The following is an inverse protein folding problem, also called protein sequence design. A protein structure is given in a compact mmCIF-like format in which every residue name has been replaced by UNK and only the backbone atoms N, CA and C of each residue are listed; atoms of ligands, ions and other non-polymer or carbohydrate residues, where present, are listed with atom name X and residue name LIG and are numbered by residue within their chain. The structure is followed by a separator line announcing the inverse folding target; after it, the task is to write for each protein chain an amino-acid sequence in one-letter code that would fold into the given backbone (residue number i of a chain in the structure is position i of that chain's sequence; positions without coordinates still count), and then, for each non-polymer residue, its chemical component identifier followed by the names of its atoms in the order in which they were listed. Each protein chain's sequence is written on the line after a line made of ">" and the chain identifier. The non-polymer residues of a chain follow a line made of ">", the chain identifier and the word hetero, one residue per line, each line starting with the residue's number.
data_IF_873754332262
#
_entry.id   IF_873754332262
#
_cell.length_a   1.000
_cell.length_b   1.000
_cell.length_c   1.000
_cell.angle_alpha   90.00
_cell.angle_beta   90.00
_cell.angle_gamma   90.00
#
_symmetry.space_group_name_H-M   'P 1'
#
loop_
_entity.id
_entity.type
_entity.pdbx_description
1 polymer ?
#
# COMPACT_ATOMS: atom_id res chain seq x y z
N UNK A 1 4.46 -24.88 51.32
CA UNK A 1 4.68 -25.03 49.71
C UNK A 1 4.77 -23.45 49.61
N UNK A 2 5.99 -23.43 48.96
CA UNK A 2 6.83 -22.31 49.16
C UNK A 2 5.85 -21.78 47.63
N UNK A 3 5.25 -20.77 47.43
CA UNK A 3 4.93 -20.23 45.61
C UNK A 3 6.28 -19.23 45.33
N UNK A 4 7.07 -19.99 44.22
CA UNK A 4 8.13 -18.94 43.77
C UNK A 4 7.31 -17.97 43.00
N UNK A 5 7.71 -16.49 43.32
CA UNK A 5 6.74 -15.78 42.68
C UNK A 5 7.71 -15.43 41.43
N UNK A 6 7.30 -15.94 39.64
CA UNK A 6 7.89 -15.71 38.87
C UNK A 6 8.49 -14.36 38.47
N UNK A 7 9.93 -14.03 38.21
CA UNK A 7 10.59 -12.72 38.06
C UNK A 7 10.53 -13.08 36.60
N UNK A 8 9.05 -12.14 35.81
CA UNK A 8 9.78 -11.91 34.88
C UNK A 8 10.77 -11.63 33.83
N UNK A 9 11.61 -11.98 32.80
CA UNK A 9 12.87 -11.14 32.32
C UNK A 9 12.99 -9.70 31.95
N UNK A 10 13.33 -8.72 32.80
CA UNK A 10 13.68 -7.36 32.05
C UNK A 10 13.89 -7.55 30.65
N UNK A 11 13.25 -6.76 29.53
CA UNK A 11 13.77 -6.73 28.67
C UNK A 11 14.86 -5.71 28.94
N UNK A 12 16.30 -5.88 28.49
CA UNK A 12 17.45 -4.92 28.38
C UNK A 12 17.60 -3.87 27.60
N UNK A 13 16.54 -3.53 26.86
CA UNK A 13 16.74 -2.08 26.46
C UNK A 13 15.47 -0.74 27.03
N UNK A 14 15.41 -1.23 28.06
CA UNK A 14 14.84 0.46 29.02
C UNK A 14 15.97 0.84 29.93
N UNK A 15 15.54 1.72 29.88
CA UNK A 15 16.88 2.76 30.71
C UNK A 15 16.18 2.79 32.15
N UNK A 16 17.03 2.47 32.97
CA UNK A 16 16.58 2.66 34.51
C UNK A 16 15.96 3.37 35.35
N UNK A 17 15.81 4.78 34.61
CA UNK A 17 14.76 5.70 35.15
C UNK A 17 13.28 5.63 34.69
N UNK A 18 12.73 4.71 33.68
CA UNK A 18 11.96 4.23 33.33
C UNK A 18 11.26 3.64 33.97
N UNK A 19 10.15 4.10 34.95
CA UNK A 19 9.63 3.16 36.23
C UNK A 19 7.93 2.96 35.21
N UNK A 20 7.69 2.15 34.71
CA UNK A 20 6.79 1.68 34.02
C UNK A 20 5.57 0.78 35.01
N UNK A 21 4.07 1.13 35.14
CA UNK A 21 3.54 0.14 35.97
C UNK A 21 3.15 -1.35 35.26
N UNK A 22 3.26 -1.73 35.22
CA UNK A 22 3.16 -3.06 35.09
C UNK A 22 1.50 -3.74 35.24
N UNK A 23 0.58 -4.28 34.99
CA UNK A 23 -0.63 -4.69 35.39
C UNK A 23 -0.66 -6.02 34.97
N UNK A 24 -1.59 -6.93 35.96
CA UNK A 24 -1.89 -8.26 35.66
C UNK A 24 -2.47 -8.47 34.39
N UNK A 25 -2.82 -9.50 33.48
CA UNK A 25 -3.66 -9.39 32.37
C UNK A 25 -5.07 -9.65 32.39
N UNK A 26 -5.43 -9.80 34.04
CA UNK A 26 -6.79 -9.56 34.43
C UNK A 26 -7.12 -8.28 34.44
N UNK A 27 -6.36 -7.44 34.04
CA UNK A 27 -6.55 -6.16 34.53
C UNK A 27 -6.93 -5.31 33.25
N UNK A 28 -8.01 -4.75 32.81
CA UNK A 28 -8.10 -4.45 30.95
C UNK A 28 -7.71 -2.73 31.10
N UNK A 29 -6.13 -2.92 31.19
CA UNK A 29 -5.44 -1.98 30.82
C UNK A 29 -4.15 -2.43 30.24
N UNK A 30 -3.82 -1.07 29.19
CA UNK A 30 -2.19 -1.19 28.38
C UNK A 30 -2.77 -2.43 27.48
N UNK A 31 -2.03 -3.36 26.92
CA UNK A 31 -2.05 -4.18 25.56
C UNK A 31 -2.43 -5.77 26.39
N UNK A 32 -3.84 -5.81 27.63
CA UNK A 32 -4.54 -6.26 27.99
C UNK A 32 -4.86 -7.47 26.99
N UNK A 33 -5.44 -7.28 25.70
CA UNK A 33 -6.28 -7.69 24.87
C UNK A 33 -5.07 -9.10 23.74
N UNK A 34 -3.58 -8.45 23.55
CA UNK A 34 -2.60 -9.08 23.06
C UNK A 34 -2.35 -9.89 23.95
N UNK A 35 -2.10 -9.42 25.26
CA UNK A 35 -1.38 -10.51 25.84
C UNK A 35 -2.44 -11.72 26.14
N UNK A 36 -3.50 -11.60 26.49
CA UNK A 36 -4.29 -12.90 26.37
C UNK A 36 -4.51 -13.58 25.18
N UNK A 37 -4.37 -12.53 24.12
CA UNK A 37 -4.57 -13.24 22.40
C UNK A 37 -3.44 -14.22 22.06
N UNK A 38 -2.33 -14.20 22.75
CA UNK A 38 -0.91 -14.89 22.65
C UNK A 38 -1.23 -16.66 22.90
N UNK A 39 -2.18 -17.16 22.25
CA UNK A 39 -2.28 -18.83 22.05
C UNK A 39 -3.71 -19.00 21.25
N UNK A 40 -4.54 -18.21 20.71
CA UNK A 40 -5.24 -18.50 19.87
C UNK A 40 -5.39 -17.88 18.67
N UNK A 41 -5.44 -18.34 17.33
CA UNK A 41 -5.96 -17.61 16.11
C UNK A 41 -7.02 -16.77 15.63
N UNK A 42 -6.40 -16.06 15.36
CA UNK A 42 -7.44 -14.38 15.68
C UNK A 42 -8.73 -15.05 15.25
N UNK A 43 -8.59 -15.52 13.66
CA UNK A 43 -9.77 -16.43 13.20
C UNK A 43 -10.71 -16.97 13.51
N UNK A 44 -10.58 -18.03 15.40
CA UNK A 44 -11.74 -18.38 16.27
C UNK A 44 -11.93 -17.57 16.71
N UNK A 45 -11.19 -16.24 17.11
CA UNK A 45 -11.97 -15.66 18.10
C UNK A 45 -12.96 -14.07 17.64
N UNK A 46 -13.37 -13.90 16.24
CA UNK A 46 -13.38 -13.09 15.47
C UNK A 46 -14.22 -13.49 14.96
N UNK A 47 -14.09 -14.46 14.03
CA UNK A 47 -15.39 -15.00 12.68
C UNK A 47 -15.96 -15.85 13.60
N UNK A 48 -17.28 -15.27 12.98
CA UNK A 48 -18.77 -16.16 13.31
C UNK A 48 -19.68 -17.35 12.83
N UNK A 49 -18.86 -17.73 11.47
CA UNK A 49 -19.52 -18.51 10.80
C UNK A 49 -18.53 -19.12 9.59
N UNK A 50 -17.17 -19.69 10.01
CA UNK A 50 -16.37 -19.51 9.02
C UNK A 50 -16.29 -18.51 8.13
N UNK A 51 -16.45 -17.50 8.62
CA UNK A 51 -16.59 -16.07 6.82
C UNK A 51 -15.37 -15.94 6.77
N UNK A 52 -15.29 -15.68 5.27
CA UNK A 52 -13.64 -15.35 5.05
C UNK A 52 -13.51 -13.95 5.32
N UNK A 53 -12.39 -13.63 5.96
CA UNK A 53 -12.03 -12.88 6.23
C UNK A 53 -12.23 -11.51 5.86
N UNK A 54 -12.40 -11.44 4.10
CA UNK A 54 -12.36 -10.18 2.82
C UNK A 54 -14.01 -10.43 2.02
N UNK A 55 -14.65 -10.59 2.55
CA UNK A 55 -16.26 -11.70 1.96
C UNK A 55 -16.81 -10.18 0.87
N UNK A 56 -17.02 -8.93 2.02
CA UNK A 56 -17.55 -7.72 1.23
C UNK A 56 -16.74 -6.76 1.26
N UNK A 57 -16.39 -6.55 -0.24
CA UNK A 57 -15.44 -5.72 -0.66
C UNK A 57 -16.45 -4.28 -1.36
N UNK A 58 -17.67 -4.86 -1.48
CA UNK A 58 -18.51 -3.59 -1.87
C UNK A 58 -19.60 -3.13 -0.56
N UNK A 59 -19.67 -1.68 -0.76
CA UNK A 59 -20.39 -0.78 0.36
C UNK A 59 -21.69 -1.07 -0.22
N UNK A 60 -23.21 -0.61 0.69
CA UNK A 60 -23.99 -0.19 0.45
C UNK A 60 -24.44 0.72 -0.70
N UNK A 61 -23.67 1.75 -0.11
CA UNK A 61 -23.76 2.84 -1.05
C UNK A 61 -22.62 2.98 -2.28
N UNK A 62 -21.86 2.55 -2.69
CA UNK A 62 -21.17 1.45 -4.15
C UNK A 62 -22.06 1.11 -4.94
N UNK A 63 -22.23 -0.24 -4.51
CA UNK A 63 -23.95 -0.46 -4.72
C UNK A 63 -24.88 0.20 -5.68
N UNK A 64 -25.29 1.07 -4.94
CA UNK A 64 -26.30 2.06 -5.35
C UNK A 64 -25.94 2.39 -6.44
N UNK A 65 -25.14 3.25 -5.92
CA UNK A 65 -24.56 4.69 -6.91
C UNK A 65 -23.59 3.93 -8.63
N UNK A 66 -23.19 2.96 -8.43
CA UNK A 66 -21.96 2.60 -9.71
C UNK A 66 -22.91 1.35 -9.97
N UNK A 67 -23.87 0.66 -9.38
CA UNK A 67 -24.18 -0.75 -9.63
C UNK A 67 -25.37 -0.98 -10.19
N UNK A 68 -25.86 0.15 -9.31
CA UNK A 68 -27.56 0.69 -10.06
C UNK A 68 -28.39 -0.63 -9.21
N UNK A 69 -28.34 -0.70 -8.01
CA UNK A 69 -28.90 -2.02 -6.87
C UNK A 69 -28.87 -3.56 -7.74
N UNK A 70 -28.14 -3.85 -8.71
CA UNK A 70 -28.38 -4.90 -9.58
C UNK A 70 -28.23 -6.08 -8.73
N UNK A 71 -28.93 -7.06 -8.46
CA UNK A 71 -28.95 -8.50 -7.78
C UNK A 71 -29.49 -9.49 -8.53
N UNK A 72 -28.78 -10.23 -9.27
CA UNK A 72 -29.76 -11.33 -10.22
C UNK A 72 -30.39 -12.87 -9.32
N UNK A 73 -29.70 -12.46 -7.81
CA UNK A 73 -30.11 -13.52 -7.02
C UNK A 73 -30.47 -13.42 -6.32
N UNK A 74 -31.52 -12.10 -6.09
CA UNK A 74 -32.52 -12.35 -4.49
C UNK A 74 -33.85 -11.49 -5.25
N UNK A 75 -35.06 -11.97 -4.90
CA UNK A 75 -36.14 -11.55 -5.11
C UNK A 75 -36.55 -9.40 -5.19
N UNK A 76 -37.23 -9.34 -6.08
CA UNK A 76 -37.13 -7.60 -6.35
C UNK A 76 -38.16 -7.09 -5.06
N UNK A 77 -39.10 -7.88 -4.42
CA UNK A 77 -39.94 -6.99 -3.34
C UNK A 77 -39.25 -8.66 -2.02
N UNK A 78 -39.81 -8.00 -0.83
CA UNK A 78 -39.71 -8.69 -0.08
C UNK A 78 -40.90 -9.38 0.18
N UNK A 79 -40.73 -10.90 0.59
CA UNK A 79 -41.74 -11.86 0.20
C UNK A 79 -42.28 -12.25 2.12
N UNK A 80 -43.31 -12.89 2.33
CA UNK A 80 -43.47 -13.41 3.62
C UNK A 80 -43.29 -14.65 3.60
N UNK A 81 -42.80 -15.39 4.21
CA UNK A 81 -42.86 -16.90 4.09
C UNK A 81 -43.37 -17.42 5.45
N UNK A 82 -44.41 -18.22 5.09
CA UNK A 82 -45.40 -18.76 6.10
C UNK A 82 -44.96 -20.09 7.00
N UNK A 83 -43.71 -20.44 6.31
CA UNK A 83 -43.07 -21.77 7.16
C UNK A 83 -42.16 -21.53 7.67
N UNK A 84 -41.48 -20.66 7.75
CA UNK A 84 -40.19 -19.76 8.57
C UNK A 84 -40.77 -18.71 9.48
N UNK A 85 -42.23 -18.18 9.28
CA UNK A 85 -42.88 -16.95 9.99
C UNK A 85 -42.02 -15.89 9.78
N UNK A 86 -41.18 -15.52 8.85
CA UNK A 86 -40.26 -14.31 8.62
C UNK A 86 -40.41 -13.55 7.07
N UNK A 87 -40.19 -12.25 7.66
CA UNK A 87 -40.09 -11.97 6.16
C UNK A 87 -38.80 -12.23 5.49
N UNK A 88 -39.04 -12.55 4.24
CA UNK A 88 -37.42 -12.93 3.55
C UNK A 88 -36.57 -11.97 3.74
N UNK A 89 -35.26 -12.18 3.71
CA UNK A 89 -34.33 -11.54 3.94
C UNK A 89 -34.07 -10.48 2.78
N UNK A 90 -33.65 -9.14 2.62
CA UNK A 90 -33.95 -8.23 1.54
C UNK A 90 -32.86 -7.93 0.94
N UNK A 91 -32.21 -7.28 0.11
CA UNK A 91 -30.53 -7.28 -0.44
C UNK A 91 -29.60 -7.09 1.20
N UNK A 92 -30.05 -6.22 1.84
CA UNK A 92 -29.31 -5.56 2.79
C UNK A 92 -28.85 -7.23 3.66
N UNK A 93 -29.52 -8.16 3.36
CA UNK A 93 -29.43 -9.84 3.93
C UNK A 93 -28.19 -10.35 3.60
N UNK A 94 -28.05 -10.11 2.28
CA UNK A 94 -27.24 -10.28 1.44
C UNK A 94 -26.46 -9.65 0.45
N UNK A 95 -25.12 -9.15 0.79
CA UNK A 95 -24.31 -8.33 0.18
C UNK A 95 -24.06 -8.73 -1.32
N UNK A 96 -23.47 -8.22 -1.98
CA UNK A 96 -22.77 -8.59 -3.31
C UNK A 96 -21.64 -8.79 -3.56
N UNK A 97 -21.56 -10.29 -3.77
CA UNK A 97 -19.89 -11.08 -3.54
C UNK A 97 -19.67 -10.81 -5.15
N UNK A 98 -19.24 -9.66 -5.14
CA UNK A 98 -18.33 -8.68 -6.53
C UNK A 98 -16.96 -8.29 -6.48
N UNK A 99 -15.79 -8.07 -6.94
CA UNK A 99 -14.35 -7.56 -7.16
C UNK A 99 -15.12 -5.93 -6.58
N UNK A 100 -14.31 -5.44 -5.72
CA UNK A 100 -14.33 -3.71 -5.56
C UNK A 100 -14.43 -3.60 -6.82
N UNK A 101 -15.57 -2.31 -6.68
CA UNK A 101 -15.05 -1.06 -7.47
C UNK A 101 -13.79 -0.42 -8.05
N UNK A 102 -13.18 -0.66 -8.40
CA UNK A 102 -11.48 0.29 -8.31
C UNK A 102 -11.39 0.91 -9.76
N UNK A 103 -11.71 2.16 -9.76
CA UNK A 103 -11.46 2.73 -10.91
C UNK A 103 -10.07 2.87 -11.60
N UNK A 104 -9.28 1.91 -11.46
CA UNK A 104 -8.08 1.52 -11.84
C UNK A 104 -6.97 2.26 -10.94
N UNK A 105 -7.58 2.60 -9.47
CA UNK A 105 -6.94 3.23 -8.28
C UNK A 105 -5.42 2.32 -8.08
N UNK A 106 -6.29 0.57 -7.82
CA UNK A 106 -5.16 -0.06 -7.61
C UNK A 106 -4.28 -0.47 -8.36
N UNK A 107 -4.16 -0.65 -9.33
CA UNK A 107 -3.59 -1.22 -10.64
C UNK A 107 -2.41 0.43 -10.48
N UNK A 108 -2.95 1.74 -10.23
CA UNK A 108 -1.96 2.97 -10.50
C UNK A 108 -1.04 3.35 -9.16
N UNK A 109 -1.68 2.54 -7.89
CA UNK A 109 -1.18 2.35 -6.81
C UNK A 109 0.53 1.02 -6.85
N UNK A 110 -0.40 0.29 -7.16
CA UNK A 110 0.78 -1.06 -7.69
C UNK A 110 1.55 -0.56 -8.63
N UNK A 111 1.91 -0.06 -9.92
CA UNK A 111 2.53 1.14 -10.40
C UNK A 111 3.30 1.79 -10.27
N UNK A 112 2.39 2.57 -8.87
CA UNK A 112 3.33 3.12 -7.72
C UNK A 112 4.66 2.44 -6.69
N UNK A 113 4.32 1.51 -6.76
CA UNK A 113 4.80 0.80 -5.34
C UNK A 113 5.86 0.07 -5.89
N UNK A 114 5.37 -0.41 -7.35
CA UNK A 114 6.52 -1.45 -7.92
C UNK A 114 7.69 -0.38 -7.84
N UNK A 115 9.53 -0.82 -8.07
CA UNK A 115 10.23 -0.22 -7.81
C UNK A 115 10.48 0.27 -9.28
N UNK A 116 10.57 1.83 -9.83
CA UNK A 116 11.27 2.12 -11.25
C UNK A 116 12.42 1.09 -11.67
N UNK A 117 11.38 0.41 -13.05
CA UNK A 117 13.42 -0.38 -13.23
C UNK A 117 14.35 0.57 -13.82
N UNK A 118 14.13 1.70 -13.59
CA UNK A 118 15.59 2.51 -13.80
C UNK A 118 15.90 3.44 -12.61
N UNK A 119 14.99 2.80 -11.61
CA UNK A 119 16.44 3.38 -10.72
C UNK A 119 17.61 2.96 -10.43
N UNK A 120 18.30 2.79 -11.72
CA UNK A 120 19.58 2.73 -12.27
C UNK A 120 20.57 3.46 -11.51
N UNK A 121 21.33 3.39 -10.80
CA UNK A 121 22.24 4.05 -9.64
C UNK A 121 22.73 5.68 -9.58
N UNK A 122 23.03 5.97 -10.64
CA UNK A 122 23.19 7.19 -11.14
C UNK A 122 22.40 8.19 -11.25
N UNK A 123 20.94 8.37 -10.95
CA UNK A 123 20.14 9.54 -11.41
C UNK A 123 19.93 9.96 -10.14
N UNK A 124 20.49 11.48 -9.88
CA UNK A 124 20.52 12.41 -8.52
C UNK A 124 18.91 13.06 -9.44
N UNK A 125 18.55 13.79 -8.45
CA UNK A 125 16.91 14.38 -8.70
C UNK A 125 17.41 15.21 -9.88
N UNK A 126 18.85 16.17 -9.78
CA UNK A 126 18.98 17.08 -10.55
C UNK A 126 19.23 16.63 -11.72
N UNK A 127 19.52 15.97 -12.13
CA UNK A 127 19.77 14.79 -13.05
C UNK A 127 18.12 14.72 -13.81
N UNK A 128 17.33 14.06 -13.14
CA UNK A 128 16.18 13.74 -13.66
C UNK A 128 15.31 14.54 -14.17
N UNK A 129 15.18 15.61 -13.15
CA UNK A 129 14.36 16.85 -13.30
C UNK A 129 14.82 17.81 -14.95
N UNK A 130 16.25 17.82 -15.59
CA UNK A 130 16.58 18.84 -16.41
C UNK A 130 17.24 17.70 -17.82
N UNK A 131 15.62 17.09 -18.17
CA UNK A 131 16.31 16.21 -20.00
C UNK A 131 17.10 16.78 -20.60
N UNK A 132 18.23 16.24 -20.67
CA UNK A 132 19.10 16.22 -22.18
C UNK A 132 18.02 17.36 -23.26
N UNK A 133 18.33 18.35 -23.65
CA UNK A 133 17.79 18.72 -24.79
C UNK A 133 18.25 17.80 -26.04
N UNK A 134 17.16 18.23 -26.97
CA UNK A 134 17.56 16.93 -27.99
C UNK A 134 18.29 17.56 -29.19
N UNK A 135 19.35 16.90 -29.97
CA UNK A 135 20.50 17.22 -29.64
C UNK A 135 20.57 18.28 -31.24
N UNK A 136 19.72 18.74 -31.59
CA UNK A 136 19.21 20.04 -33.03
C UNK A 136 19.34 20.95 -32.16
N UNK A 137 19.01 21.28 -30.65
CA UNK A 137 18.66 22.39 -29.74
C UNK A 137 20.37 22.75 -29.46
N UNK A 138 21.43 22.00 -29.59
CA UNK A 138 22.57 22.15 -29.03
C UNK A 138 23.19 23.12 -29.96
N UNK A 139 23.96 24.43 -30.02
CA UNK A 139 24.81 25.03 -30.85
C UNK A 139 25.83 23.93 -31.46
N UNK A 140 25.92 24.24 -32.59
CA UNK A 140 27.04 23.64 -33.32
C UNK A 140 28.25 24.86 -32.98
N UNK A 141 29.57 23.77 -32.39
CA UNK A 141 30.67 24.79 -32.27
C UNK A 141 31.69 24.43 -33.29
N UNK A 142 31.41 25.58 -34.27
CA UNK A 142 32.60 25.88 -34.83
C UNK A 142 33.69 26.50 -34.51
N UNK A 143 34.88 25.67 -35.22
CA UNK A 143 36.17 26.23 -34.28
C UNK A 143 36.90 26.60 -35.65
N UNK A 144 37.34 28.01 -35.82
CA UNK A 144 38.03 28.51 -36.92
C UNK A 144 39.69 27.67 -37.06
N UNK A 145 39.45 26.87 -38.12
CA UNK A 145 41.29 26.04 -38.16
C UNK A 145 42.35 27.18 -38.94
N UNK A 146 43.23 27.32 -37.85
CA UNK A 146 44.21 28.55 -38.47
C UNK A 146 45.16 27.66 -39.28
N UNK A 147 44.78 28.65 -40.92
CA UNK A 147 45.66 28.15 -41.68
C UNK A 147 46.93 28.52 -41.57
N UNK A 148 47.92 27.69 -42.61
CA UNK A 148 49.60 27.54 -42.51
C UNK A 148 49.81 29.50 -43.03
N UNK A 149 50.94 29.45 -42.47
CA UNK A 149 51.51 30.97 -42.49
C UNK A 149 52.23 31.00 -44.03
N UNK A 150 52.13 32.31 -44.73
CA UNK A 150 52.65 32.03 -45.89
C UNK A 150 54.50 32.37 -45.96
N UNK A 151 54.87 31.47 -46.89
CA UNK A 151 55.95 30.96 -46.81
C UNK A 151 56.95 31.90 -47.82
N UNK A 152 58.02 32.87 -47.01
CA UNK A 152 58.84 33.80 -47.61
C UNK A 152 59.69 33.29 -48.44
N UNK A 153 60.24 33.21 -49.92
CA UNK A 153 60.99 33.01 -50.64
C UNK A 153 62.58 33.33 -50.61
N UNK A 154 63.42 32.79 -50.37
CA UNK A 154 64.28 33.36 -50.52
C UNK A 154 65.21 33.60 -51.73
N UNK A 155 65.73 34.75 -51.42
CA UNK A 155 66.72 35.61 -52.57
C UNK A 155 67.93 35.15 -53.07
N UNK A 156 68.45 34.64 -54.07
CA UNK A 156 69.65 34.07 -54.98
C UNK A 156 70.64 34.90 -54.19
N UNK A 157 71.59 34.85 -53.63
CA UNK A 157 73.11 35.82 -54.00
C UNK A 157 74.29 34.43 -55.06
N UNK A 158 74.66 35.37 -56.19
CA UNK A 158 76.33 35.18 -56.96
C UNK A 158 76.74 35.65 -56.44
#
# INVERSE_FOLDING_TARGET
>A
MQFLTAVSPQSFSTPSWKIEARYSTRVLTGNWLEERRKGLPYKHLITHHQEPSCRHLISTYDDHYNRHNYNPGLPQLRTWDRHKLLWLPEKADFPLLAPPTNYGLYEQLKQRWLPSPEATWRENIYTSSCPRPPSGAMSQREHAIPGPPPHLQPVPHS
#
